data_IF_755202529218
#
_entry.id   IF_755202529218
#
_cell.length_a   1.000
_cell.length_b   1.000
_cell.length_c   1.000
_cell.angle_alpha   90.00
_cell.angle_beta   90.00
_cell.angle_gamma   90.00
#
_symmetry.space_group_name_H-M   'P 1'
#
loop_
_entity.id
_entity.type
_entity.pdbx_description
1 polymer ?
#
# COMPACT_ATOMS: atom_id res chain seq x y z
N UNK A 1 -15.63 -8.50 10.43
CA UNK A 1 -15.16 -7.84 11.56
C UNK A 1 -13.87 -7.92 11.64
N UNK A 2 -13.02 -6.65 10.51
CA UNK A 2 -11.55 -6.08 11.25
C UNK A 2 -10.58 -7.24 11.90
N UNK A 3 -10.44 -8.62 11.20
CA UNK A 3 -9.84 -9.92 11.72
C UNK A 3 -8.44 -9.65 11.63
N UNK A 4 -7.75 -10.10 12.36
CA UNK A 4 -6.48 -9.97 12.30
C UNK A 4 -5.36 -10.12 10.81
N UNK A 5 -5.91 -11.40 10.13
CA UNK A 5 -5.72 -11.54 8.65
C UNK A 5 -5.95 -10.32 7.78
N UNK A 6 -7.19 -9.71 7.91
CA UNK A 6 -7.90 -8.19 7.63
C UNK A 6 -6.43 -7.85 7.54
N UNK A 7 -5.95 -7.09 8.78
CA UNK A 7 -5.14 -6.01 9.13
C UNK A 7 -3.35 -6.22 8.55
N UNK A 8 -3.15 -7.46 8.52
CA UNK A 8 -2.34 -7.93 7.70
C UNK A 8 -1.99 -7.56 6.23
N UNK A 9 -3.18 -8.15 5.83
CA UNK A 9 -3.47 -8.17 4.20
C UNK A 9 -3.41 -6.44 4.29
N UNK A 10 -3.83 -5.96 4.64
CA UNK A 10 -3.65 -4.23 4.66
C UNK A 10 -2.40 -3.75 4.88
N UNK A 11 -1.76 -4.02 6.01
CA UNK A 11 -0.23 -3.96 6.14
C UNK A 11 0.50 -4.12 4.90
N UNK A 12 0.48 -5.02 4.44
CA UNK A 12 1.30 -5.79 3.18
C UNK A 12 1.34 -5.25 1.96
N UNK A 13 -0.23 -5.02 1.96
CA UNK A 13 -0.62 -3.72 0.87
C UNK A 13 -0.13 -2.39 0.72
N UNK A 14 -0.29 -1.70 2.05
CA UNK A 14 0.15 -0.14 2.32
C UNK A 14 1.54 -0.39 1.89
N UNK A 15 2.45 -0.84 2.32
CA UNK A 15 4.02 -0.78 2.60
C UNK A 15 4.28 -1.27 1.17
N UNK A 16 3.95 -2.27 0.46
CA UNK A 16 4.33 -2.51 -0.87
C UNK A 16 3.59 -1.39 -1.85
N UNK A 17 2.80 -0.22 -1.45
CA UNK A 17 2.53 0.73 -1.88
C UNK A 17 3.62 1.75 -2.01
N UNK A 18 3.91 1.76 -0.65
CA UNK A 18 4.77 2.86 -0.39
C UNK A 18 6.25 2.54 -0.88
N UNK A 19 6.51 1.05 -0.88
CA UNK A 19 7.78 1.29 -1.91
C UNK A 19 7.83 1.32 -3.23
N UNK A 20 7.03 0.97 -4.07
CA UNK A 20 6.24 1.16 -5.05
C UNK A 20 6.15 2.63 -6.00
N UNK A 21 5.95 3.39 -4.85
CA UNK A 21 5.99 4.98 -4.89
C UNK A 21 6.91 5.63 -4.82
N UNK A 22 8.13 5.40 -3.78
CA UNK A 22 9.31 5.22 -3.09
C UNK A 22 10.20 5.05 -4.52
N UNK A 23 9.99 3.96 -5.13
CA UNK A 23 10.64 3.69 -6.30
C UNK A 23 10.50 4.12 -7.73
N UNK A 24 9.34 4.40 -7.74
CA UNK A 24 9.14 5.47 -8.91
C UNK A 24 9.48 6.53 -9.16
N UNK A 25 9.58 7.61 -8.01
CA UNK A 25 10.27 8.83 -7.57
C UNK A 25 11.70 9.15 -7.92
N UNK A 26 12.39 7.84 -7.22
CA UNK A 26 13.80 7.80 -7.59
C UNK A 26 14.09 7.72 -9.02
N UNK A 27 12.93 7.14 -10.32
CA UNK A 27 13.65 7.52 -11.37
C UNK A 27 14.89 7.23 -12.09
N UNK A 28 15.30 7.51 -13.35
CA UNK A 28 16.17 7.69 -13.90
C UNK A 28 17.28 9.14 -14.36
N UNK A 29 16.59 9.81 -13.34
CA UNK A 29 17.35 11.31 -13.35
C UNK A 29 18.34 11.67 -11.82
N UNK A 30 18.09 10.82 -11.07
CA UNK A 30 18.97 11.00 -9.77
C UNK A 30 20.53 9.92 -9.92
N UNK A 31 21.38 10.42 -9.82
CA UNK A 31 22.54 10.52 -10.26
C UNK A 31 23.50 9.84 -9.06
N UNK A 32 22.86 10.57 -7.71
CA UNK A 32 23.92 9.67 -6.38
C UNK A 32 22.60 10.01 -5.29
N UNK A 33 22.93 9.06 -4.20
CA UNK A 33 21.86 8.48 -3.18
C UNK A 33 21.87 10.22 -2.02
N UNK A 34 22.95 11.11 -1.90
CA UNK A 34 22.76 12.31 -1.54
C UNK A 34 21.96 13.19 -2.05
N UNK A 35 21.62 13.42 -3.89
CA UNK A 35 21.16 14.08 -4.54
C UNK A 35 19.40 13.94 -4.36
N UNK A 36 18.87 13.13 -3.85
CA UNK A 36 17.49 12.58 -3.73
C UNK A 36 17.17 13.31 -2.18
N UNK A 37 16.02 14.10 -3.37
CA UNK A 37 15.07 14.79 -1.86
C UNK A 37 14.34 13.62 -1.07
N UNK A 38 14.75 12.84 -0.08
CA UNK A 38 14.43 12.13 0.87
C UNK A 38 13.39 12.30 1.40
N UNK A 39 12.99 13.67 1.81
CA UNK A 39 11.55 14.34 2.76
C UNK A 39 10.91 13.90 1.50
N UNK A 40 10.44 14.66 -0.17
CA UNK A 40 9.63 14.27 -1.11
C UNK A 40 9.16 13.04 -0.95
N UNK A 41 10.25 11.92 -1.25
CA UNK A 41 9.93 10.51 -1.61
C UNK A 41 9.36 10.36 0.21
N UNK A 42 9.67 10.32 1.07
CA UNK A 42 9.17 9.64 1.89
C UNK A 42 7.56 10.38 2.27
N UNK A 43 7.30 11.57 1.75
CA UNK A 43 5.99 12.38 1.85
C UNK A 43 5.47 11.85 0.82
N UNK A 44 5.36 11.86 -0.06
CA UNK A 44 4.72 10.90 -1.12
C UNK A 44 4.27 9.42 -0.90
N UNK A 45 5.37 8.51 -0.61
CA UNK A 45 5.30 7.22 -0.55
C UNK A 45 4.36 7.30 1.16
N UNK A 46 4.08 8.27 1.78
CA UNK A 46 3.52 7.82 3.11
C UNK A 46 1.90 8.20 2.54
N UNK A 47 1.65 9.29 1.69
CA UNK A 47 0.40 10.00 1.02
C UNK A 47 -0.09 8.32 0.68
N UNK A 48 0.49 7.70 -0.34
CA UNK A 48 0.46 6.85 -1.44
C UNK A 48 0.31 5.21 -0.41
N UNK A 49 0.84 4.99 0.80
CA UNK A 49 0.29 3.80 1.87
C UNK A 49 -1.26 4.49 2.70
N UNK A 50 -1.07 5.54 2.94
CA UNK A 50 -2.29 6.49 3.55
C UNK A 50 -3.68 5.94 2.32
N UNK A 51 -3.60 6.17 1.30
CA UNK A 51 -4.95 6.23 0.45
C UNK A 51 -4.97 4.61 0.20
N UNK A 52 -3.71 3.60 0.21
CA UNK A 52 -3.83 2.10 -0.18
C UNK A 52 -4.39 1.70 1.33
N UNK A 53 -4.51 1.98 2.82
CA UNK A 53 -5.45 1.73 3.73
C UNK A 53 -6.82 2.06 3.65
N UNK A 54 -6.93 3.62 3.11
CA UNK A 54 -8.52 3.93 2.92
C UNK A 54 -9.10 3.38 1.81
N UNK A 55 -8.17 2.26 0.74
CA UNK A 55 -9.02 1.80 -0.33
C UNK A 55 -9.46 0.46 0.50
N UNK A 56 -8.45 0.26 0.93
CA UNK A 56 -9.12 -1.74 1.72
C UNK A 56 -9.98 -1.18 2.72
N UNK A 57 -10.17 -0.37 3.36
CA UNK A 57 -11.00 -0.02 4.20
C UNK A 57 -12.68 0.26 3.16
N UNK A 58 -12.73 1.04 2.47
CA UNK A 58 -13.63 0.72 1.75
C UNK A 58 -14.15 -0.38 0.81
N UNK A 59 -12.77 -1.18 0.56
CA UNK A 59 -13.33 -2.97 -0.13
C UNK A 59 -14.38 -3.26 1.04
N UNK A 60 -13.68 -3.50 2.16
CA UNK A 60 -14.23 -4.30 3.11
C UNK A 60 -16.04 -4.16 3.48
N UNK A 61 -16.21 -3.11 2.95
CA UNK A 61 -17.63 -2.94 2.92
C UNK A 61 -18.54 -3.77 1.56
N UNK A 62 -17.99 -4.03 0.69
CA UNK A 62 -18.36 -4.52 -0.46
C UNK A 62 -18.05 -5.58 -1.08
N UNK A 63 -16.58 -6.45 -0.38
CA UNK A 63 -15.87 -7.87 -0.31
C UNK A 63 -16.51 -8.74 0.36
N UNK A 64 -16.05 -10.26 0.75
CA UNK A 64 -16.08 -11.40 1.74
C UNK A 64 -15.67 -10.87 2.78
N UNK A 65 -16.72 -10.80 3.86
CA UNK A 65 -15.91 -10.16 5.13
C UNK A 65 -15.29 -10.78 6.10
N UNK A 66 -13.79 -10.19 5.88
CA UNK A 66 -13.00 -10.69 6.96
C UNK A 66 -11.20 -10.11 6.13
N UNK A 67 -11.58 -10.13 4.91
CA UNK A 67 -10.14 -10.06 3.99
C UNK A 67 -9.76 -8.98 2.75
N UNK A 68 -9.04 -8.00 3.14
CA UNK A 68 -8.99 -7.11 1.95
C UNK A 68 -8.70 -7.32 0.46
N UNK A 69 -9.42 -8.51 0.38
CA UNK A 69 -9.41 -9.39 -1.18
C UNK A 69 -10.82 -9.06 -1.79
N UNK A 70 -11.06 -8.87 -3.05
CA UNK A 70 -11.88 -8.56 -2.94
C UNK A 70 -12.65 -10.14 -4.00
N UNK A 71 -11.94 -10.79 -4.47
CA UNK A 71 -12.10 -12.26 -4.72
C UNK A 71 -12.16 -12.74 -3.54
N UNK A 72 -13.14 -14.02 -3.40
CA UNK A 72 -13.04 -15.15 -2.65
C UNK A 72 -12.31 -16.52 -2.66
N UNK A 73 -11.98 -17.05 -2.15
CA UNK A 73 -11.04 -18.05 -2.13
C UNK A 73 -12.12 -18.87 -2.62
N UNK A 74 -11.85 -19.57 -3.52
CA UNK A 74 -12.64 -20.88 -4.06
C UNK A 74 -12.21 -21.59 -3.03
N UNK A 75 -12.56 -22.85 -2.33
CA UNK A 75 -11.75 -23.60 -1.91
C UNK A 75 -12.02 -24.91 -2.76
N UNK A 76 -10.56 -25.28 -3.95
CA UNK A 76 -10.85 -26.57 -4.52
C UNK A 76 -10.09 -27.55 -3.33
#
# INVERSE_FOLDING_TARGET
MLSKRFWLDVGERAVKTAAQTAVALLGTGMVGFIDVDWAQVASVAGVAAVVSVLTSLASDRVGDPGTASLVGRHAE
#
